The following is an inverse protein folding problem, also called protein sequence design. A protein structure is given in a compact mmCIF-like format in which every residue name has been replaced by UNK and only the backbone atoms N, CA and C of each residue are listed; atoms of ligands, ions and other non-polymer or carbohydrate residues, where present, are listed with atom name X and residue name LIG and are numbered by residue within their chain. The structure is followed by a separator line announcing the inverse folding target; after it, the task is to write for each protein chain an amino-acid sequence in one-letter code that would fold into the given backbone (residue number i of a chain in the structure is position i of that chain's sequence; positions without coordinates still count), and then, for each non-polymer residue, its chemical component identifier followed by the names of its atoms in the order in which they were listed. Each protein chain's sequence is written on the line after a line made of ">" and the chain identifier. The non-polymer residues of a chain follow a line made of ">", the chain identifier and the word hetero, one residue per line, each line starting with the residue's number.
data_IF_789963887068
#
_entry.id   IF_789963887068
#
_cell.length_a   1.000
_cell.length_b   1.000
_cell.length_c   1.000
_cell.angle_alpha   90.00
_cell.angle_beta   90.00
_cell.angle_gamma   90.00
#
_symmetry.space_group_name_H-M   'P 1'
#
loop_
_entity.id
_entity.type
_entity.pdbx_description
1 polymer ?
#
# COMPACT_ATOMS: atom_id res chain seq x y z
N UNK A 1 5.85 23.33 18.09
CA UNK A 1 6.63 23.49 19.34
C UNK A 1 6.64 22.13 19.96
N UNK A 2 7.28 21.43 20.68
CA UNK A 2 6.88 20.21 21.37
C UNK A 2 5.43 19.91 21.71
N UNK A 3 5.12 21.12 22.59
CA UNK A 3 3.59 21.24 22.84
C UNK A 3 2.40 20.59 21.38
N UNK A 4 2.87 21.77 20.58
CA UNK A 4 2.03 21.23 19.42
C UNK A 4 2.24 19.32 18.86
N UNK A 5 3.05 19.53 18.51
CA UNK A 5 3.56 17.55 18.66
C UNK A 5 2.73 16.83 19.06
N UNK A 6 2.80 16.74 20.80
CA UNK A 6 2.16 15.92 21.71
C UNK A 6 0.19 16.30 21.22
N UNK A 7 0.10 17.52 21.15
CA UNK A 7 -1.22 17.60 20.59
C UNK A 7 -1.98 16.80 19.56
N UNK A 8 -1.17 17.21 18.04
CA UNK A 8 -1.17 16.20 17.32
C UNK A 8 -1.02 14.74 17.44
N UNK A 9 -0.33 14.43 18.09
CA UNK A 9 -0.27 13.15 18.17
C UNK A 9 -1.52 12.51 19.43
N UNK A 10 -1.84 13.20 20.19
CA UNK A 10 -2.90 12.70 20.91
C UNK A 10 -4.15 12.97 19.91
N UNK A 11 -4.36 13.75 18.90
CA UNK A 11 -5.74 13.91 18.06
C UNK A 11 -5.50 13.20 17.35
N UNK A 12 -4.32 12.27 16.75
CA UNK A 12 -3.88 11.24 15.86
C UNK A 12 -4.68 9.92 16.33
N UNK A 13 -4.36 9.66 17.80
CA UNK A 13 -4.51 8.47 18.66
C UNK A 13 -5.72 8.34 18.93
N UNK A 14 -6.93 8.94 18.94
CA UNK A 14 -8.19 9.61 18.93
C UNK A 14 -8.76 9.04 17.76
N UNK A 15 -8.41 9.65 16.52
CA UNK A 15 -8.51 9.09 15.31
C UNK A 15 -8.89 7.89 14.89
N UNK A 16 -7.29 7.10 15.41
CA UNK A 16 -6.84 5.67 15.37
C UNK A 16 -8.24 4.85 16.16
N UNK A 17 -8.66 5.14 16.73
CA UNK A 17 -8.94 4.41 18.33
C UNK A 17 -10.91 4.99 17.41
N UNK A 18 -11.38 5.97 17.22
CA UNK A 18 -12.29 5.69 16.40
C UNK A 18 -12.66 5.06 15.10
N UNK A 19 -11.88 5.10 14.03
CA UNK A 19 -11.82 4.48 13.42
C UNK A 19 -11.66 2.98 13.10
N UNK A 20 -11.18 2.47 14.14
CA UNK A 20 -11.01 1.08 14.64
C UNK A 20 -12.42 0.58 14.90
N UNK A 21 -13.27 1.52 16.08
CA UNK A 21 -14.53 0.87 16.40
C UNK A 21 -15.88 1.03 15.09
N UNK A 22 -16.62 0.17 15.41
CA UNK A 22 -17.60 -0.21 14.57
C UNK A 22 -18.76 0.85 14.26
N UNK A 23 -18.90 1.69 15.49
CA UNK A 23 -20.13 2.89 15.76
C UNK A 23 -19.62 4.08 15.40
N UNK A 24 -18.01 4.47 14.91
CA UNK A 24 -17.61 5.89 14.87
C UNK A 24 -16.84 5.32 13.83
N UNK A 25 -16.44 4.45 12.94
CA UNK A 25 -15.93 3.89 11.94
C UNK A 25 -16.81 5.02 10.45
N UNK A 26 -17.39 4.87 10.01
CA UNK A 26 -18.53 5.33 9.43
C UNK A 26 -18.42 6.86 8.90
N UNK A 27 -17.99 7.49 10.30
CA UNK A 27 -17.65 9.45 10.19
C UNK A 27 -15.84 9.21 10.67
N UNK A 28 -15.28 8.90 11.28
CA UNK A 28 -14.06 8.94 11.58
C UNK A 28 -13.01 9.08 10.74
N UNK A 29 -12.18 10.59 10.58
CA UNK A 29 -11.56 11.10 9.66
C UNK A 29 -10.75 10.38 9.03
N UNK A 30 -9.92 9.09 9.86
CA UNK A 30 -9.03 8.22 9.89
C UNK A 30 -9.76 6.56 9.83
N UNK A 31 -9.75 5.75 8.57
CA UNK A 31 -10.61 5.36 8.25
C UNK A 31 -10.18 3.80 8.94
N UNK A 32 -9.05 3.34 9.32
CA UNK A 32 -8.45 2.30 9.89
C UNK A 32 -8.59 0.96 9.16
N UNK A 33 -9.01 0.76 7.64
CA UNK A 33 -9.21 -0.07 6.99
C UNK A 33 -8.42 -1.47 6.98
N UNK A 34 -9.03 -2.36 7.02
CA UNK A 34 -8.10 -3.54 7.30
C UNK A 34 -7.53 -3.70 6.11
N UNK A 35 -6.03 -4.40 6.05
CA UNK A 35 -5.40 -4.69 4.95
C UNK A 35 -5.17 -5.81 4.53
N UNK A 36 -6.18 -7.13 4.92
CA UNK A 36 -5.60 -8.17 5.09
C UNK A 36 -5.07 -9.39 4.75
N UNK A 37 -4.01 -8.59 5.22
CA UNK A 37 -2.46 -9.25 5.58
C UNK A 37 -2.68 -9.71 7.21
N UNK A 38 -2.93 -11.14 7.00
CA UNK A 38 -2.53 -11.76 8.17
C UNK A 38 -1.45 -12.08 8.81
N UNK A 39 -0.55 -12.33 8.18
CA UNK A 39 0.77 -12.58 8.94
C UNK A 39 2.30 -11.62 8.73
N UNK A 40 2.86 -11.02 9.49
CA UNK A 40 4.29 -10.47 8.75
C UNK A 40 5.64 -11.09 8.23
N UNK A 41 5.87 -11.03 7.48
CA UNK A 41 6.82 -11.83 6.71
C UNK A 41 8.43 -12.17 7.83
N UNK A 42 8.21 -13.17 8.38
CA UNK A 42 9.47 -13.57 9.23
C UNK A 42 10.60 -14.34 9.01
N UNK A 43 11.08 -14.36 7.77
CA UNK A 43 11.83 -14.63 7.03
C UNK A 43 12.30 -16.13 7.22
N UNK A 44 10.99 -17.13 7.23
CA UNK A 44 10.93 -18.47 7.76
C UNK A 44 10.11 -19.18 6.54
N UNK A 45 9.60 -18.46 5.78
CA UNK A 45 9.04 -18.82 4.59
C UNK A 45 9.22 -19.61 3.73
N UNK A 46 9.49 -21.19 3.81
CA UNK A 46 10.12 -22.10 2.71
C UNK A 46 8.94 -22.16 1.94
N UNK A 47 7.72 -21.22 1.34
CA UNK A 47 7.04 -20.98 0.07
C UNK A 47 6.99 -20.06 -0.19
N UNK A 48 7.85 -18.81 -0.14
CA UNK A 48 8.77 -17.41 -0.51
C UNK A 48 9.44 -18.15 -1.74
N UNK A 49 10.08 -19.31 -1.78
CA UNK A 49 10.95 -19.24 -3.06
C UNK A 49 10.42 -19.20 -4.92
N UNK A 50 10.35 -18.66 -5.31
CA UNK A 50 10.13 -18.85 -6.30
C UNK A 50 10.08 -17.15 -7.47
N UNK A 51 9.50 -17.03 -8.49
CA UNK A 51 8.97 -15.95 -9.77
C UNK A 51 8.10 -14.81 -8.90
N UNK A 52 7.79 -14.18 -8.90
CA UNK A 52 6.48 -13.07 -8.30
C UNK A 52 6.48 -11.85 -9.10
N UNK A 53 5.49 -11.58 -9.43
CA UNK A 53 5.42 -9.97 -10.20
C UNK A 53 4.40 -9.46 -9.36
N UNK A 54 5.20 -7.90 -9.32
CA UNK A 54 4.44 -7.19 -8.99
C UNK A 54 3.92 -5.65 -9.69
N UNK A 55 3.04 -4.91 -9.68
CA UNK A 55 2.44 -3.94 -10.75
C UNK A 55 2.13 -3.01 -9.59
N UNK A 56 3.35 -2.13 -9.94
CA UNK A 56 2.94 -0.59 -9.60
C UNK A 56 2.01 0.50 -9.56
N UNK A 57 1.27 0.47 -9.56
CA UNK A 57 0.40 1.77 -10.65
C UNK A 57 0.22 3.20 -9.94
N UNK A 58 0.95 3.65 -10.23
CA UNK A 58 1.16 5.50 -10.39
C UNK A 58 -0.06 6.10 -10.95
N UNK A 59 -0.17 7.34 -10.64
CA UNK A 59 -0.91 8.66 -11.78
C UNK A 59 -0.12 8.50 -13.19
N UNK A 60 1.12 8.94 -13.08
CA UNK A 60 1.52 9.14 -14.44
C UNK A 60 2.57 7.70 -14.96
N UNK A 61 3.10 6.77 -14.33
CA UNK A 61 3.40 6.15 -14.29
C UNK A 61 3.69 4.76 -13.47
N UNK A 62 3.81 3.52 -14.17
CA UNK A 62 3.45 2.29 -13.36
C UNK A 62 4.46 1.50 -13.68
N UNK A 63 4.85 1.05 -12.56
CA UNK A 63 6.21 -0.28 -12.75
C UNK A 63 6.13 -1.53 -12.46
N UNK A 64 5.88 -2.57 -13.38
CA UNK A 64 6.57 -3.57 -13.61
C UNK A 64 7.75 -4.47 -12.55
N UNK A 65 7.52 -5.21 -11.63
CA UNK A 65 8.91 -5.77 -10.76
C UNK A 65 8.69 -6.98 -11.09
N UNK A 66 9.37 -7.85 -11.59
CA UNK A 66 9.82 -9.16 -11.35
C UNK A 66 10.66 -9.62 -9.99
N UNK A 67 10.16 -9.97 -8.92
CA UNK A 67 11.29 -10.31 -7.75
C UNK A 67 11.78 -12.30 -8.19
N UNK A 68 12.14 -12.33 -7.58
CA UNK A 68 12.88 -13.49 -7.70
C UNK A 68 13.61 -13.82 -6.06
N UNK A 69 13.01 -15.12 -5.79
CA UNK A 69 13.47 -15.01 -4.42
C UNK A 69 13.42 -16.25 -4.21
N UNK A 70 15.33 -16.73 -3.88
CA UNK A 70 15.98 -17.96 -3.51
C UNK A 70 16.49 -17.74 -2.35
N UNK A 71 17.56 -18.20 -1.99
CA UNK A 71 18.84 -17.46 -0.87
C UNK A 71 18.77 -16.04 -0.82
N UNK A 72 18.72 -15.43 -1.96
CA UNK A 72 19.08 -13.56 -1.87
C UNK A 72 17.92 -13.76 -2.61
N UNK A 73 17.37 -12.06 -3.28
CA UNK A 73 15.86 -11.83 -3.58
C UNK A 73 16.85 -11.07 -4.76
N UNK A 74 16.80 -11.40 -5.90
CA UNK A 74 16.71 -10.72 -6.98
C UNK A 74 15.76 -9.96 -7.07
N UNK A 75 15.93 -9.09 -8.26
CA UNK A 75 14.52 -7.60 -8.57
C UNK A 75 14.94 -7.25 -9.77
N UNK A 76 14.22 -7.29 -11.10
CA UNK A 76 14.19 -6.51 -12.09
C UNK A 76 13.22 -5.62 -12.28
N UNK A 77 13.28 -4.48 -12.94
CA UNK A 77 11.96 -3.65 -12.30
C UNK A 77 12.11 -3.06 -14.11
N UNK A 78 11.05 -2.37 -14.68
CA UNK A 78 10.88 -1.22 -15.77
C UNK A 78 9.66 -0.80 -15.26
N UNK A 79 9.60 0.98 -16.27
CA UNK A 79 8.95 2.17 -15.82
C UNK A 79 8.19 2.49 -17.03
N UNK A 80 6.85 2.76 -17.03
CA UNK A 80 6.39 2.22 -17.98
C UNK A 80 5.56 4.16 -17.60
N UNK A 81 5.16 4.88 -18.86
CA UNK A 81 4.50 6.03 -18.84
C UNK A 81 3.01 5.73 -19.21
N UNK A 82 2.18 6.56 -18.66
CA UNK A 82 0.72 6.25 -18.59
C UNK A 82 0.02 7.49 -19.81
N UNK A 83 -0.35 7.00 -21.06
CA UNK A 83 -0.55 8.65 -21.88
C UNK A 83 -1.81 9.23 -20.96
N UNK A 84 -1.51 10.22 -21.09
CA UNK A 84 -2.88 11.41 -21.07
C UNK A 84 -4.26 10.88 -21.17
N UNK A 85 -4.60 10.68 -22.48
CA UNK A 85 -5.67 9.75 -22.84
C UNK A 85 -6.10 8.68 -22.12
N UNK A 86 -5.48 7.93 -21.31
CA UNK A 86 -5.46 6.89 -20.19
C UNK A 86 -6.26 7.01 -19.11
N UNK A 87 -4.87 8.19 -18.39
CA UNK A 87 -5.28 9.01 -17.27
C UNK A 87 -6.35 9.48 -16.88
N UNK A 88 -7.39 10.27 -18.16
CA UNK A 88 -8.54 10.89 -18.33
C UNK A 88 -9.57 10.17 -18.63
N UNK A 89 -9.38 8.89 -19.17
CA UNK A 89 -10.19 7.75 -19.51
C UNK A 89 -10.92 7.09 -18.70
N UNK A 90 -11.20 6.08 -19.41
CA UNK A 90 -12.23 5.09 -18.76
C UNK A 90 -11.79 4.21 -17.65
N UNK A 91 -12.33 3.39 -16.59
CA UNK A 91 -11.48 1.87 -15.92
C UNK A 91 -11.07 1.23 -17.01
N UNK A 92 -11.89 0.89 -17.77
CA UNK A 92 -11.51 -0.23 -19.01
C UNK A 92 -10.33 0.12 -20.06
N UNK A 93 -9.89 1.70 -20.17
CA UNK A 93 -8.64 1.58 -20.78
C UNK A 93 -7.47 1.27 -20.24
N UNK A 94 -7.47 0.83 -18.54
CA UNK A 94 -6.26 1.15 -18.34
C UNK A 94 -5.55 -0.81 -18.21
N UNK A 95 -6.74 -1.82 -18.49
CA UNK A 95 -6.20 -3.31 -18.49
C UNK A 95 -6.68 -3.82 -20.08
#
# INVERSE_FOLDING_TARGET
>A
TNEQLWEIEALLLKSFNEGLRKDTNPVAPVKMFPTFVRDVPDGREKYAEGKYMALDLGGTNFRVLLLEINDQIHLDSEVYSVPESIMHGTGDQVY
#
